data_IF_442849105184
#
_entry.id   IF_442849105184
#
_cell.length_a   1.000
_cell.length_b   1.000
_cell.length_c   1.000
_cell.angle_alpha   90.00
_cell.angle_beta   90.00
_cell.angle_gamma   90.00
#
_symmetry.space_group_name_H-M   'P 1'
#
loop_
_entity.id
_entity.type
_entity.pdbx_description
1 polymer ?
#
# COMPACT_ATOMS: atom_id res chain seq x y z
N UNK A 1 -31.69 -25.81 -19.70
CA UNK A 1 -31.39 -25.54 -19.04
C UNK A 1 -32.03 -24.65 -17.86
N UNK A 2 -32.14 -24.91 -16.56
CA UNK A 2 -33.10 -24.33 -15.43
C UNK A 2 -32.82 -22.88 -15.43
N UNK A 3 -33.94 -22.17 -15.31
CA UNK A 3 -34.03 -20.75 -15.69
C UNK A 3 -33.44 -19.57 -14.20
N UNK A 4 -33.78 -20.74 -13.24
CA UNK A 4 -33.15 -20.66 -11.67
C UNK A 4 -31.69 -21.16 -11.19
N UNK A 5 -31.37 -22.08 -12.19
CA UNK A 5 -29.79 -22.19 -11.69
C UNK A 5 -29.10 -21.14 -12.63
N UNK A 6 -29.24 -20.66 -13.77
CA UNK A 6 -28.57 -19.46 -14.60
C UNK A 6 -28.69 -18.06 -13.42
N UNK A 7 -29.59 -17.94 -13.07
CA UNK A 7 -29.91 -17.13 -11.88
C UNK A 7 -29.27 -17.12 -10.82
N UNK A 8 -28.96 -18.09 -9.98
CA UNK A 8 -28.28 -18.36 -9.17
C UNK A 8 -26.66 -18.36 -9.60
N UNK A 9 -26.30 -19.09 -10.79
CA UNK A 9 -24.98 -18.88 -10.76
C UNK A 9 -24.55 -17.71 -11.54
N UNK A 10 -25.04 -16.68 -11.83
CA UNK A 10 -25.26 -15.10 -12.37
C UNK A 10 -24.78 -14.25 -10.95
N UNK A 11 -25.90 -14.78 -10.18
CA UNK A 11 -25.71 -14.07 -8.91
C UNK A 11 -24.45 -14.07 -8.56
N UNK A 12 -24.02 -15.22 -7.92
CA UNK A 12 -22.81 -15.77 -7.49
C UNK A 12 -21.23 -15.22 -8.58
N UNK A 13 -21.31 -14.75 -9.61
CA UNK A 13 -20.18 -14.31 -10.54
C UNK A 13 -20.36 -12.55 -9.94
N UNK A 14 -21.64 -12.40 -9.61
CA UNK A 14 -21.40 -10.90 -9.32
C UNK A 14 -21.09 -10.78 -8.21
N UNK A 15 -21.69 -11.34 -6.95
CA UNK A 15 -21.17 -11.21 -5.44
C UNK A 15 -19.11 -11.26 -5.71
N UNK A 16 -18.40 -12.31 -6.40
CA UNK A 16 -17.20 -12.21 -6.84
C UNK A 16 -16.78 -11.51 -7.35
N UNK A 17 -17.60 -10.93 -8.29
CA UNK A 17 -16.93 -9.57 -8.93
C UNK A 17 -16.71 -8.44 -8.32
N UNK A 18 -18.01 -7.96 -7.32
CA UNK A 18 -18.02 -6.91 -6.57
C UNK A 18 -17.11 -7.21 -5.12
N UNK A 19 -17.12 -8.31 -4.81
CA UNK A 19 -16.03 -8.70 -3.45
C UNK A 19 -14.50 -8.31 -4.44
N UNK A 20 -14.12 -8.49 -5.58
CA UNK A 20 -12.54 -8.37 -6.11
C UNK A 20 -12.40 -6.77 -6.46
N UNK A 21 -13.81 -6.02 -6.50
CA UNK A 21 -13.42 -4.53 -6.80
C UNK A 21 -13.49 -4.01 -5.44
N UNK A 22 -13.81 -4.35 -4.88
CA UNK A 22 -14.12 -3.64 -2.99
C UNK A 22 -12.46 -4.25 -2.04
N UNK A 23 -12.08 -5.19 -2.33
CA UNK A 23 -10.70 -5.32 -1.91
C UNK A 23 -9.91 -4.64 -2.46
N UNK A 24 -9.67 -4.40 -3.31
CA UNK A 24 -8.69 -3.36 -4.37
C UNK A 24 -8.85 -1.94 -4.10
N UNK A 25 -10.12 -1.80 -3.78
CA UNK A 25 -10.25 -0.07 -3.58
C UNK A 25 -10.03 0.23 -2.10
N UNK A 26 -10.48 -1.02 -1.26
CA UNK A 26 -9.80 -0.98 -0.02
C UNK A 26 -8.57 -0.64 0.32
N UNK A 27 -7.28 -1.48 -0.67
CA UNK A 27 -6.21 -1.84 -0.60
C UNK A 27 -5.62 -0.57 -1.22
N UNK A 28 -6.23 0.03 -1.74
CA UNK A 28 -5.90 1.10 -2.61
C UNK A 28 -5.86 2.35 -1.51
N UNK A 29 -7.28 2.22 -0.64
CA UNK A 29 -7.66 3.70 -0.22
C UNK A 29 -6.37 3.46 1.20
N UNK A 30 -5.78 1.87 1.56
CA UNK A 30 -4.36 2.15 2.26
C UNK A 30 -3.93 2.87 2.20
N UNK A 31 -3.36 2.45 0.63
CA UNK A 31 -1.83 2.98 0.73
C UNK A 31 -1.62 4.52 0.32
N UNK A 32 -2.90 4.89 -0.29
CA UNK A 32 -3.37 6.48 -0.33
C UNK A 32 -3.23 7.02 0.78
N UNK A 33 -3.83 6.60 2.19
CA UNK A 33 -3.63 6.83 3.54
C UNK A 33 -2.27 6.92 3.86
N UNK A 34 -1.35 6.02 3.73
CA UNK A 34 0.00 5.64 3.84
C UNK A 34 0.52 6.94 3.12
N UNK A 35 0.12 7.26 1.93
CA UNK A 35 1.12 8.10 1.47
C UNK A 35 0.38 9.49 1.73
N UNK A 36 -0.37 10.09 1.83
CA UNK A 36 -1.07 11.28 2.60
C UNK A 36 -0.61 11.63 4.17
N UNK A 37 -0.25 10.16 4.29
CA UNK A 37 0.89 10.32 6.05
C UNK A 37 2.15 11.00 5.83
N UNK A 38 2.29 10.26 4.82
CA UNK A 38 3.87 10.62 4.53
C UNK A 38 3.86 12.37 4.01
N UNK A 39 3.28 12.32 3.28
CA UNK A 39 3.10 13.93 2.31
C UNK A 39 2.51 15.05 3.40
N UNK A 40 1.80 14.68 4.81
CA UNK A 40 1.62 15.61 5.33
C UNK A 40 2.37 15.66 6.86
N UNK A 41 3.33 14.45 6.77
CA UNK A 41 4.32 14.43 8.24
C UNK A 41 3.65 13.36 9.41
N UNK A 42 2.05 12.84 9.06
CA UNK A 42 1.52 12.30 9.74
C UNK A 42 1.51 10.85 10.67
N UNK A 43 2.70 10.49 11.51
CA UNK A 43 3.03 9.62 12.12
C UNK A 43 1.94 8.29 12.06
N UNK A 44 0.96 9.41 12.91
CA UNK A 44 -0.35 8.50 13.63
C UNK A 44 -1.14 7.60 11.80
N UNK A 45 -1.45 8.48 11.06
CA UNK A 45 -1.88 8.34 9.62
C UNK A 45 -0.98 6.88 8.98
N UNK A 46 -0.01 6.83 8.90
CA UNK A 46 0.94 6.53 8.35
C UNK A 46 0.54 4.69 9.66
N UNK A 47 0.82 4.86 10.86
CA UNK A 47 0.48 3.61 11.25
C UNK A 47 -0.56 2.99 11.39
N UNK A 48 -1.37 3.46 11.31
CA UNK A 48 -2.55 3.25 10.95
C UNK A 48 -2.97 2.92 9.67
N UNK A 49 -1.76 2.23 8.83
CA UNK A 49 -2.08 1.34 7.72
C UNK A 49 -0.77 0.42 7.97
N UNK A 50 -0.15 0.63 8.61
CA UNK A 50 1.01 -0.89 8.68
C UNK A 50 0.40 -1.93 9.43
N UNK A 51 0.73 -3.46 9.50
CA UNK A 51 0.82 -4.15 9.84
C UNK A 51 1.54 -4.23 11.64
N UNK A 52 1.49 -4.44 12.54
CA UNK A 52 2.58 -4.84 13.27
C UNK A 52 3.86 -5.22 12.97
N UNK A 53 4.17 -5.74 12.38
CA UNK A 53 5.47 -6.18 12.18
C UNK A 53 5.52 -6.01 10.08
N UNK A 54 6.56 -5.14 9.20
CA UNK A 54 6.69 -4.56 8.38
C UNK A 54 8.01 -5.21 7.56
N UNK A 55 7.98 -6.13 6.65
CA UNK A 55 9.21 -6.49 5.71
C UNK A 55 9.15 -5.18 5.51
N UNK A 56 10.75 -4.62 5.30
CA UNK A 56 11.26 -3.64 4.46
C UNK A 56 12.35 -3.66 3.62
N UNK A 57 12.70 -3.40 2.06
CA UNK A 57 13.81 -4.01 1.59
C UNK A 57 14.45 -2.78 0.95
N UNK A 58 15.27 -1.97 1.91
CA UNK A 58 16.23 -0.61 1.17
C UNK A 58 17.67 -0.99 0.38
N UNK A 59 18.48 -1.90 0.43
CA UNK A 59 18.89 -2.31 -0.13
C UNK A 59 19.48 -3.64 -0.08
N UNK A 60 18.79 -4.24 -0.54
CA UNK A 60 19.15 -5.89 -0.91
C UNK A 60 19.03 -6.79 0.18
N UNK A 61 19.08 -6.49 1.73
CA UNK A 61 18.78 -7.51 3.09
C UNK A 61 17.16 -6.97 3.05
N UNK A 62 16.29 -7.83 3.28
CA UNK A 62 15.31 -7.35 3.65
C UNK A 62 15.47 -7.07 5.41
N UNK A 63 14.60 -6.44 6.48
CA UNK A 63 14.61 -6.39 7.45
C UNK A 63 13.53 -5.74 8.17
N UNK A 64 12.70 -7.02 8.60
CA UNK A 64 11.86 -6.90 9.17
C UNK A 64 11.62 -5.91 10.81
N UNK A 65 10.64 -4.89 10.52
CA UNK A 65 10.96 -3.70 11.47
C UNK A 65 9.14 -3.46 12.20
N UNK A 66 9.13 -3.32 13.16
CA UNK A 66 7.60 -2.92 14.45
C UNK A 66 6.72 -1.41 13.45
N UNK A 67 5.90 -1.31 13.45
CA UNK A 67 4.83 -0.32 12.30
C UNK A 67 5.26 0.92 13.32
N UNK A 68 5.61 1.04 14.37
CA UNK A 68 6.10 2.49 14.77
C UNK A 68 7.38 2.65 14.09
N UNK A 69 8.49 1.62 13.85
CA UNK A 69 9.89 2.05 13.35
C UNK A 69 9.94 2.28 11.88
N UNK A 70 8.50 2.19 10.87
CA UNK A 70 8.66 2.00 9.63
C UNK A 70 7.85 3.56 9.92
N UNK A 71 6.82 3.79 11.02
CA UNK A 71 5.97 5.04 10.95
C UNK A 71 7.03 6.37 10.48
N UNK A 72 7.62 6.06 11.86
CA UNK A 72 9.45 6.90 11.84
C UNK A 72 10.12 7.31 10.91
N UNK A 73 10.46 6.00 10.24
CA UNK A 73 11.52 6.04 9.05
C UNK A 73 10.26 7.07 7.72
N UNK A 74 9.90 6.51 7.68
CA UNK A 74 8.61 7.76 6.95
C UNK A 74 8.11 9.23 6.96
N UNK A 75 8.03 9.46 8.75
CA UNK A 75 7.89 10.79 8.82
C UNK A 75 9.51 11.77 9.24
N UNK A 76 10.31 10.83 9.30
CA UNK A 76 11.71 11.44 10.39
C UNK A 76 12.45 12.36 9.35
N UNK A 77 11.69 13.72 10.23
CA UNK A 77 12.57 15.20 9.83
C UNK A 77 13.87 15.06 9.10
N UNK A 78 14.74 14.48 9.84
CA UNK A 78 16.33 14.99 9.74
C UNK A 78 17.13 14.08 8.52
N UNK A 79 16.22 13.23 8.56
CA UNK A 79 16.83 11.94 7.25
C UNK A 79 16.22 12.13 5.51
N UNK A 80 14.83 12.84 6.34
CA UNK A 80 13.91 12.90 4.49
C UNK A 80 13.36 14.19 4.47
N UNK A 81 13.32 15.52 5.14
CA UNK A 81 12.91 16.16 4.87
C UNK A 81 13.92 17.43 5.08
N UNK A 82 15.23 17.95 5.89
CA UNK A 82 15.86 18.98 5.58
C UNK A 82 16.20 19.17 3.92
N UNK A 83 15.21 19.98 2.99
CA UNK A 83 15.57 19.62 1.75
C UNK A 83 14.69 18.92 0.74
N UNK A 84 13.53 18.11 1.03
CA UNK A 84 12.09 17.98 0.65
C UNK A 84 10.89 18.36 0.55
N UNK A 85 10.58 19.00 -0.72
CA UNK A 85 9.42 19.84 -1.16
C UNK A 85 8.71 18.73 -1.97
N UNK A 86 7.26 19.41 -2.13
CA UNK A 86 6.40 18.72 -3.69
C UNK A 86 6.53 17.67 -3.78
N UNK A 87 6.04 17.08 -2.45
CA UNK A 87 5.73 15.35 -2.31
C UNK A 87 4.49 14.89 -2.66
N UNK A 88 5.07 14.55 -4.39
CA UNK A 88 3.52 13.66 -5.00
C UNK A 88 3.40 12.31 -5.16
N UNK A 89 2.55 11.19 -4.87
CA UNK A 89 2.14 9.91 -5.40
C UNK A 89 1.48 9.80 -6.20
N UNK A 90 1.39 8.53 -6.95
CA UNK A 90 0.87 7.76 -7.87
C UNK A 90 0.74 6.45 -8.06
N UNK A 91 -0.60 5.64 -7.75
CA UNK A 91 -1.02 4.65 -7.73
C UNK A 91 -0.65 3.78 -9.34
N UNK A 92 -0.03 3.06 -9.82
CA UNK A 92 0.49 2.52 -11.17
C UNK A 92 -0.40 1.50 -11.35
N UNK A 93 -0.59 0.45 -10.02
CA UNK A 93 -0.74 -0.79 -10.67
C UNK A 93 -1.28 -1.42 -9.45
N UNK A 94 -2.77 -2.40 -9.19
CA UNK A 94 -3.18 -2.84 -8.28
C UNK A 94 -3.48 -4.09 -8.68
N UNK A 95 -2.58 -5.53 -8.11
CA UNK A 95 -2.69 -7.16 -8.62
C UNK A 95 -3.08 -7.34 -7.08
N UNK A 96 -4.13 -8.56 -7.57
CA UNK A 96 -4.95 -9.17 -6.57
C UNK A 96 -4.63 -10.93 -6.81
N UNK A 97 -3.52 -11.77 -5.53
CA UNK A 97 -3.45 -12.43 -5.82
C UNK A 97 -4.60 -13.68 -4.81
N UNK A 98 -5.50 -14.68 -5.06
CA UNK A 98 -6.54 -14.88 -4.63
C UNK A 98 -6.48 -15.95 -3.27
N UNK A 99 -5.36 -16.52 -4.23
CA UNK A 99 -4.93 -17.81 -3.54
C UNK A 99 -4.02 -17.65 -2.31
N UNK A 100 -3.49 -16.74 -2.27
CA UNK A 100 -2.55 -16.34 -1.10
C UNK A 100 -3.11 -15.39 -0.03
N UNK A 101 -4.01 -14.82 -0.05
CA UNK A 101 -5.07 -13.30 -0.19
C UNK A 101 -4.30 -11.98 -0.08
N UNK A 102 -2.82 -12.16 -0.84
CA UNK A 102 -2.74 -10.82 -0.77
C UNK A 102 -2.89 -9.91 -1.80
N UNK A 103 -2.57 -8.78 -1.67
CA UNK A 103 -2.72 -7.53 -2.86
C UNK A 103 -1.58 -6.47 -2.74
N UNK A 104 -0.78 -6.68 -3.37
CA UNK A 104 0.30 -5.51 -4.16
C UNK A 104 -0.77 -4.80 -5.08
N UNK A 105 0.05 -3.53 -4.72
CA UNK A 105 0.10 -1.84 -4.74
C UNK A 105 1.29 -1.80 -5.68
N UNK A 106 1.35 -1.23 -5.91
CA UNK A 106 2.51 -0.65 -6.82
C UNK A 106 2.39 1.07 -6.80
N UNK A 107 2.98 1.72 -6.83
CA UNK A 107 3.45 3.64 -6.07
C UNK A 107 4.84 3.88 -7.47
N UNK A 108 4.29 5.27 -7.92
CA UNK A 108 5.33 5.64 -8.66
C UNK A 108 5.17 7.26 -7.39
N UNK A 109 6.68 7.20 -6.62
CA UNK A 109 6.49 8.77 -5.71
C UNK A 109 7.37 10.02 -6.52
N UNK A 110 7.75 11.04 -6.24
CA UNK A 110 8.43 11.63 -6.53
C UNK A 110 8.41 12.98 -5.06
N UNK A 111 9.65 13.59 -5.40
CA UNK A 111 10.02 14.87 -4.31
C UNK A 111 11.12 15.72 -4.87
N UNK A 112 10.82 16.57 -4.68
CA UNK A 112 12.30 17.80 -4.54
C UNK A 112 13.34 17.21 -3.32
N UNK A 113 14.95 17.38 -3.54
CA UNK A 113 15.38 16.71 -2.44
C UNK A 113 16.65 18.04 -3.18
N UNK A 114 16.77 19.16 -2.28
CA UNK A 114 17.70 20.44 -2.90
C UNK A 114 17.04 20.63 -4.11
N UNK A 115 16.22 20.70 -4.15
CA UNK A 115 15.83 21.29 -5.69
C UNK A 115 16.23 20.34 -6.59
N UNK A 116 16.37 19.14 -6.16
CA UNK A 116 16.69 17.90 -7.57
C UNK A 116 15.42 17.25 -7.13
N UNK A 117 14.78 16.70 -8.80
CA UNK A 117 14.23 16.05 -8.62
C UNK A 117 14.53 14.45 -8.10
N UNK A 118 13.34 13.77 -7.17
CA UNK A 118 13.57 12.69 -7.50
C UNK A 118 12.44 11.57 -7.30
N UNK A 119 12.64 10.50 -7.99
CA UNK A 119 11.47 9.63 -8.37
C UNK A 119 11.55 7.95 -7.79
N UNK A 120 10.49 7.31 -7.08
CA UNK A 120 11.25 6.22 -7.34
C UNK A 120 10.12 5.29 -7.17
N UNK A 121 10.07 4.24 -7.36
CA UNK A 121 8.43 3.41 -7.85
C UNK A 121 8.92 2.71 -6.38
N UNK A 122 7.69 2.22 -5.69
CA UNK A 122 7.58 1.27 -4.48
C UNK A 122 6.33 0.39 -4.67
N UNK A 123 6.72 -0.93 -3.89
CA UNK A 123 5.71 -1.78 -4.01
C UNK A 123 5.80 -2.13 -2.48
N UNK A 124 4.08 -2.00 -2.47
CA UNK A 124 3.47 -2.75 -1.33
C UNK A 124 2.87 -4.11 -1.06
N UNK A 125 2.72 -4.91 -0.45
CA UNK A 125 2.32 -6.00 -0.15
C UNK A 125 1.08 -5.99 1.25
N UNK A 126 -0.10 -6.03 0.82
CA UNK A 126 -0.92 -5.86 1.68
C UNK A 126 -1.69 -7.32 2.19
N UNK A 127 -2.04 -7.48 3.29
CA UNK A 127 -2.67 -8.82 3.69
C UNK A 127 -3.85 -8.03 4.65
N UNK A 128 -5.18 -9.06 4.97
CA UNK A 128 -6.11 -8.73 5.40
C UNK A 128 -6.06 -9.33 6.76
N UNK A 129 -6.23 -8.25 7.88
CA UNK A 129 -5.71 -8.54 9.39
C UNK A 129 -6.58 -7.58 10.06
N UNK A 130 -7.91 -8.63 11.29
CA UNK A 130 -8.91 -7.94 11.42
C UNK A 130 -10.01 -7.27 10.79
N UNK A 131 -9.92 -8.22 9.09
CA UNK A 131 -10.80 -7.33 8.27
C UNK A 131 -10.57 -6.30 7.66
N UNK A 132 -9.17 -5.64 7.87
CA UNK A 132 -8.58 -4.72 7.13
C UNK A 132 -7.25 -4.96 6.71
N UNK A 133 -7.47 -4.14 5.37
CA UNK A 133 -6.12 -4.52 4.75
C UNK A 133 -4.88 -3.90 5.22
N UNK A 134 -3.93 -4.11 5.44
CA UNK A 134 -2.58 -3.80 6.42
C UNK A 134 -1.30 -3.82 5.30
N UNK A 135 -0.63 -3.17 5.42
CA UNK A 135 0.59 -2.97 4.43
C UNK A 135 1.59 -4.44 5.43
N UNK A 136 2.40 -5.02 5.09
CA UNK A 136 3.03 -6.10 5.56
C UNK A 136 4.58 -6.21 4.91
N UNK A 137 4.42 -5.56 3.77
CA UNK A 137 5.94 -5.37 2.87
C UNK A 137 5.93 -4.29 2.16
N UNK A 138 6.99 -3.30 2.25
CA UNK A 138 7.53 -2.27 1.37
C UNK A 138 8.75 -2.48 0.54
N UNK A 139 8.84 -2.46 -0.32
CA UNK A 139 10.13 -2.54 -1.79
C UNK A 139 10.00 -1.92 -2.72
N UNK A 140 11.74 -1.18 -2.48
CA UNK A 140 11.75 -0.08 -3.30
C UNK A 140 12.46 -1.18 -4.97
N UNK A 141 11.42 -0.88 -5.89
CA UNK A 141 12.51 -1.26 -7.05
C UNK A 141 13.16 -0.43 -8.26
N UNK A 142 14.39 -1.00 -8.33
CA UNK A 142 15.75 -0.22 -8.74
C UNK A 142 15.60 -1.15 -10.05
#
# INVERSE_FOLDING_TARGET
MNRKFLLLLTVICLALLVGCAADKMAANSTISKFWNGWRDLEKDTILDTLADQVEHNYYVIPTTAGAGAIADMFTNKSFYWEGCTDRNFAITKTTEYRETKLIIVETQVSWLEDSNPVEEEIKFTLKKIDSKWRITKITYIY
#
